data_IF_626535136612
#
_entry.id   IF_626535136612
#
_cell.length_a   1.000
_cell.length_b   1.000
_cell.length_c   1.000
_cell.angle_alpha   90.00
_cell.angle_beta   90.00
_cell.angle_gamma   90.00
#
_symmetry.space_group_name_H-M   'P 1'
#
loop_
_entity.id
_entity.type
_entity.pdbx_description
1 polymer ?
#
# COMPACT_ATOMS: atom_id res chain seq x y z
N UNK A 1 -30.47 -21.86 22.65
CA UNK A 1 -29.46 -20.91 23.67
C UNK A 1 -30.44 -20.21 23.84
N UNK A 2 -30.55 -20.35 25.84
CA UNK A 2 -31.35 -19.02 26.03
C UNK A 2 -30.97 -18.79 26.88
N UNK A 3 -31.14 -17.18 27.46
CA UNK A 3 -30.59 -16.76 27.86
C UNK A 3 -31.32 -15.44 28.57
N UNK A 4 -31.36 -14.76 30.08
CA UNK A 4 -32.49 -14.23 30.98
C UNK A 4 -31.87 -12.71 30.79
N UNK A 5 -33.37 -11.99 31.08
CA UNK A 5 -32.93 -10.77 30.51
C UNK A 5 -32.50 -10.07 32.52
N UNK A 6 -31.83 -9.11 32.73
CA UNK A 6 -31.19 -8.67 33.34
C UNK A 6 -31.88 -7.32 34.30
N UNK A 7 -31.66 -7.52 35.40
CA UNK A 7 -32.42 -6.20 35.93
C UNK A 7 -32.75 -4.62 35.60
N UNK A 8 -32.04 -4.36 34.70
CA UNK A 8 -32.45 -3.32 33.38
C UNK A 8 -32.85 -3.57 31.98
N UNK A 9 -33.63 -4.78 32.07
CA UNK A 9 -34.55 -4.90 31.04
C UNK A 9 -33.90 -5.63 30.01
N UNK A 10 -32.03 -5.93 29.86
CA UNK A 10 -31.48 -6.14 28.51
C UNK A 10 -31.17 -7.10 28.65
N UNK A 11 -30.33 -8.27 27.58
CA UNK A 11 -30.13 -9.19 27.55
C UNK A 11 -28.83 -9.56 26.25
N UNK A 12 -28.03 -10.15 26.92
CA UNK A 12 -27.05 -10.19 26.07
C UNK A 12 -26.59 -11.73 25.52
N UNK A 13 -26.43 -12.57 23.98
CA UNK A 13 -26.30 -13.35 23.72
C UNK A 13 -24.73 -13.29 22.74
N UNK A 14 -23.95 -14.08 22.71
CA UNK A 14 -22.47 -14.13 22.50
C UNK A 14 -22.51 -15.28 21.40
N UNK A 15 -22.52 -14.63 19.72
CA UNK A 15 -22.39 -15.74 18.86
C UNK A 15 -20.66 -16.12 18.38
N UNK A 16 -20.42 -17.16 19.28
CA UNK A 16 -19.03 -17.92 18.76
C UNK A 16 -19.26 -18.50 16.93
N UNK A 17 -18.63 -17.33 16.19
CA UNK A 17 -18.03 -18.03 15.08
C UNK A 17 -16.80 -18.37 14.97
N UNK A 18 -16.83 -19.80 14.77
CA UNK A 18 -15.46 -20.79 14.44
C UNK A 18 -14.58 -20.26 13.54
N UNK A 19 -13.02 -19.88 13.34
CA UNK A 19 -12.62 -19.78 12.12
C UNK A 19 -12.63 -20.09 10.73
N UNK A 20 -13.29 -21.50 10.93
CA UNK A 20 -13.64 -22.65 9.87
C UNK A 20 -15.18 -22.70 9.56
N UNK A 21 -16.19 -21.61 10.09
CA UNK A 21 -17.37 -21.29 9.52
C UNK A 21 -17.37 -20.94 8.13
N UNK A 22 -18.16 -21.40 7.27
CA UNK A 22 -18.66 -21.40 5.90
C UNK A 22 -18.78 -19.45 5.90
N UNK A 23 -18.28 -18.99 4.99
CA UNK A 23 -19.25 -17.67 4.55
C UNK A 23 -20.66 -17.83 4.13
N UNK A 24 -21.37 -17.38 4.75
CA UNK A 24 -23.19 -18.15 4.51
C UNK A 24 -23.43 -16.68 5.19
N UNK A 25 -24.98 -16.20 4.93
CA UNK A 25 -25.96 -15.58 5.42
C UNK A 25 -27.00 -16.40 6.36
N UNK A 26 -27.31 -15.96 7.75
CA UNK A 26 -27.93 -16.95 8.35
C UNK A 26 -28.72 -15.54 9.07
N UNK A 27 -30.17 -16.45 9.88
CA UNK A 27 -31.41 -15.58 10.23
C UNK A 27 -31.06 -16.45 11.68
N UNK A 28 -31.04 -15.02 12.22
CA UNK A 28 -31.29 -15.58 13.86
C UNK A 28 -32.92 -14.74 14.64
N UNK A 29 -33.49 -16.14 14.86
CA UNK A 29 -34.55 -15.26 15.49
C UNK A 29 -34.78 -15.38 16.99
N UNK A 30 -35.04 -14.33 17.51
CA UNK A 30 -34.44 -14.12 19.13
C UNK A 30 -36.39 -14.17 19.77
N UNK A 31 -36.66 -15.21 20.06
CA UNK A 31 -37.77 -15.43 21.08
C UNK A 31 -37.75 -14.74 22.24
N UNK A 32 -38.72 -14.12 22.42
CA UNK A 32 -39.58 -13.08 23.95
C UNK A 32 -40.52 -13.98 24.98
N UNK A 33 -40.06 -14.66 25.22
CA UNK A 33 -40.57 -15.43 26.28
C UNK A 33 -41.29 -14.15 27.65
N UNK A 34 -42.67 -13.98 27.73
CA UNK A 34 -42.55 -13.58 28.90
C UNK A 34 -42.95 -14.30 29.88
N UNK A 35 -42.19 -13.89 31.43
CA UNK A 35 -42.68 -15.15 32.69
C UNK A 35 -43.96 -14.79 33.31
N UNK A 36 -45.21 -13.61 32.56
CA UNK A 36 -46.65 -13.90 33.05
C UNK A 36 -47.22 -14.68 31.63
N UNK A 37 -47.86 -15.16 31.77
CA UNK A 37 -48.68 -16.08 30.68
C UNK A 37 -49.90 -15.10 30.16
N UNK A 38 -50.21 -14.44 30.70
CA UNK A 38 -50.84 -13.86 29.68
C UNK A 38 -50.49 -11.97 29.04
N UNK A 39 -49.12 -12.74 29.08
CA UNK A 39 -48.74 -11.75 28.11
C UNK A 39 -48.24 -12.72 26.97
N UNK A 40 -48.65 -11.98 25.60
CA UNK A 40 -47.60 -12.62 24.31
C UNK A 40 -46.22 -12.89 24.01
N UNK A 41 -45.97 -13.87 23.63
CA UNK A 41 -44.22 -14.24 23.29
C UNK A 41 -43.99 -12.91 22.03
N UNK A 42 -42.80 -12.87 21.98
CA UNK A 42 -42.87 -11.87 20.53
C UNK A 42 -41.66 -12.51 19.73
N UNK A 43 -41.57 -13.05 18.16
CA UNK A 43 -40.45 -13.25 17.67
C UNK A 43 -39.54 -11.97 16.84
N UNK A 44 -38.56 -12.05 17.15
CA UNK A 44 -37.85 -10.70 16.36
C UNK A 44 -36.92 -11.66 15.23
N UNK A 45 -36.69 -11.66 14.16
CA UNK A 45 -35.60 -12.18 13.07
C UNK A 45 -34.80 -11.30 12.23
N UNK A 46 -33.25 -11.65 13.06
CA UNK A 46 -32.27 -10.61 12.24
C UNK A 46 -31.38 -11.38 11.31
N UNK A 47 -31.01 -10.84 10.40
CA UNK A 47 -30.23 -11.54 9.08
C UNK A 47 -28.62 -11.07 9.73
N UNK A 48 -27.94 -11.96 9.45
CA UNK A 48 -26.37 -11.82 9.87
C UNK A 48 -25.67 -12.35 8.80
N UNK A 49 -24.48 -11.63 7.96
CA UNK A 49 -23.48 -12.24 7.00
C UNK A 49 -22.32 -12.62 7.53
N UNK A 50 -21.79 -14.01 8.01
CA UNK A 50 -20.56 -14.39 8.25
C UNK A 50 -19.99 -14.44 7.02
N UNK A 51 -18.76 -13.56 7.02
CA UNK A 51 -17.59 -13.56 6.21
C UNK A 51 -16.17 -14.13 6.72
N UNK A 52 -15.79 -15.73 6.07
CA UNK A 52 -14.97 -15.67 6.30
C UNK A 52 -13.86 -15.76 5.52
N UNK A 53 -12.20 -15.49 5.46
CA UNK A 53 -11.58 -14.44 4.78
C UNK A 53 -10.77 -15.53 4.37
N UNK A 54 -10.85 -16.81 4.98
CA UNK A 54 -9.98 -17.91 4.76
C UNK A 54 -10.25 -18.72 2.60
N UNK A 55 -11.98 -18.72 3.31
CA UNK A 55 -12.87 -18.87 2.02
C UNK A 55 -12.68 -18.42 0.82
N UNK A 56 -12.83 -17.06 1.17
CA UNK A 56 -12.44 -16.11 -0.16
C UNK A 56 -11.34 -15.47 -0.72
N UNK A 57 -10.11 -15.84 0.33
CA UNK A 57 -9.00 -16.20 -0.22
C UNK A 57 -8.55 -17.24 -0.91
N UNK A 58 -8.63 -18.02 -0.04
CA UNK A 58 -8.40 -19.39 -1.05
C UNK A 58 -8.32 -20.00 -2.07
N UNK A 59 -9.55 -19.64 -2.93
CA UNK A 59 -9.48 -19.61 -4.51
C UNK A 59 -8.54 -18.28 -5.38
N UNK A 60 -7.80 -17.37 -4.41
CA UNK A 60 -6.98 -16.33 -5.49
C UNK A 60 -5.06 -16.99 -5.14
N UNK A 61 -4.97 -17.68 -4.18
CA UNK A 61 -3.81 -18.25 -3.87
C UNK A 61 -3.42 -19.09 -5.18
N UNK A 62 -3.76 -20.09 -5.50
CA UNK A 62 -3.30 -21.09 -6.88
C UNK A 62 -3.30 -19.89 -8.26
N UNK A 63 -3.95 -19.22 -8.00
CA UNK A 63 -3.81 -18.17 -9.08
C UNK A 63 -3.05 -17.08 -8.91
N UNK A 64 -2.06 -16.74 -7.54
CA UNK A 64 -0.98 -15.52 -7.54
C UNK A 64 0.11 -16.47 -7.49
N UNK A 65 -0.11 -17.71 -6.43
CA UNK A 65 1.63 -18.86 -6.31
C UNK A 65 2.41 -18.82 -7.65
N UNK A 66 1.67 -19.09 -9.18
CA UNK A 66 2.65 -19.24 -9.96
C UNK A 66 3.00 -17.49 -10.68
N UNK A 67 2.21 -16.83 -10.50
CA UNK A 67 2.77 -15.23 -11.30
C UNK A 67 4.13 -15.01 -10.23
N UNK A 68 3.78 -15.14 -8.86
CA UNK A 68 4.75 -14.93 -7.91
C UNK A 68 5.97 -15.84 -7.96
N UNK A 69 6.23 -17.29 -7.97
CA UNK A 69 6.68 -18.18 -8.68
C UNK A 69 7.89 -18.00 -9.60
N UNK A 70 6.95 -17.36 -10.72
CA UNK A 70 7.41 -17.13 -11.87
C UNK A 70 8.63 -15.68 -11.72
N UNK A 71 7.95 -14.72 -11.11
CA UNK A 71 8.26 -13.58 -11.26
C UNK A 71 9.33 -13.27 -10.32
N UNK A 72 10.41 -14.74 -9.39
CA UNK A 72 10.97 -14.35 -8.74
C UNK A 72 12.40 -14.65 -9.72
N UNK A 73 13.07 -13.84 -9.93
CA UNK A 73 14.29 -13.37 -10.42
C UNK A 73 15.22 -14.50 -10.33
N UNK A 74 15.65 -15.37 -10.92
CA UNK A 74 16.43 -16.62 -11.04
C UNK A 74 17.77 -16.06 -10.69
N UNK A 75 17.91 -15.66 -9.31
CA UNK A 75 19.38 -15.15 -8.81
C UNK A 75 19.96 -16.17 -9.18
N UNK A 76 20.54 -16.78 -9.91
CA UNK A 76 22.38 -16.83 -10.02
C UNK A 76 23.15 -16.41 -8.87
N UNK A 77 22.90 -16.92 -7.84
CA UNK A 77 24.21 -16.66 -6.74
C UNK A 77 25.53 -16.70 -7.29
N UNK A 78 25.91 -15.99 -8.09
CA UNK A 78 27.17 -15.81 -8.44
C UNK A 78 27.78 -14.56 -6.78
N UNK A 79 28.30 -15.30 -6.49
CA UNK A 79 28.86 -15.04 -4.83
C UNK A 79 30.12 -13.84 -5.38
N UNK A 80 29.37 -12.46 -6.24
CA UNK A 80 30.59 -11.70 -6.13
C UNK A 80 30.72 -11.12 -4.87
N UNK A 81 32.06 -11.85 -4.85
CA UNK A 81 32.94 -10.89 -3.61
C UNK A 81 33.02 -9.10 -3.99
N UNK A 82 32.27 -8.31 -3.93
CA UNK A 82 32.16 -7.05 -3.68
C UNK A 82 33.26 -6.63 -2.43
N UNK A 83 34.95 -7.13 -2.55
CA UNK A 83 36.04 -6.36 -1.80
C UNK A 83 35.56 -4.72 -2.44
N UNK A 84 34.98 -4.01 -1.15
CA UNK A 84 35.20 -2.76 -1.18
C UNK A 84 36.34 -2.36 -1.19
N UNK A 85 36.92 -2.06 -2.18
CA UNK A 85 38.02 -1.44 -2.79
C UNK A 85 37.29 -0.12 -3.65
N UNK A 86 37.60 0.87 -2.78
CA UNK A 86 37.59 2.35 -2.68
C UNK A 86 38.40 2.73 -3.56
N UNK A 87 38.45 3.64 -4.85
CA UNK A 87 39.25 4.21 -5.83
C UNK A 87 38.76 5.60 -5.78
N UNK A 88 39.72 6.17 -5.15
CA UNK A 88 40.30 7.99 -4.99
C UNK A 88 39.59 8.87 -5.36
N UNK A 89 38.93 10.00 -4.51
CA UNK A 89 39.66 11.05 -4.36
C UNK A 89 39.61 11.95 -5.17
N UNK A 90 38.85 13.41 -4.31
CA UNK A 90 38.92 14.80 -4.44
C UNK A 90 40.07 15.63 -3.66
N UNK A 91 41.02 15.55 -3.28
CA UNK A 91 41.39 16.43 -2.80
C UNK A 91 40.99 17.97 -2.71
N UNK A 92 40.96 18.53 -1.12
CA UNK A 92 40.39 20.13 -0.80
C UNK A 92 41.19 20.01 0.65
N UNK A 93 41.82 20.90 1.20
CA UNK A 93 42.84 20.84 2.20
C UNK A 93 42.52 20.98 3.70
N UNK A 94 42.82 21.01 4.25
CA UNK A 94 42.53 20.80 6.08
C UNK A 94 42.57 22.45 6.54
N UNK A 95 41.25 22.90 6.80
CA UNK A 95 41.12 24.06 7.96
C UNK A 95 40.68 23.71 9.17
N UNK A 96 41.50 23.70 9.86
CA UNK A 96 41.94 23.76 11.58
C UNK A 96 40.31 23.77 12.52
N UNK A 97 40.64 23.12 13.67
CA UNK A 97 40.28 22.59 14.52
C UNK A 97 39.33 24.45 15.43
N UNK A 98 38.30 24.03 15.95
CA UNK A 98 37.72 24.87 16.81
C UNK A 98 36.83 24.08 17.90
N UNK A 99 37.59 23.94 18.76
CA UNK A 99 36.36 23.53 20.15
C UNK A 99 35.65 24.20 20.63
N UNK A 100 34.59 24.21 20.92
CA UNK A 100 33.48 24.77 22.40
C UNK A 100 32.17 24.20 22.36
N UNK A 101 31.85 23.78 23.08
CA UNK A 101 30.57 23.36 23.49
C UNK A 101 29.42 24.46 22.94
N UNK A 102 28.19 24.35 23.05
CA UNK A 102 27.15 23.51 23.86
C UNK A 102 25.71 22.98 23.42
N UNK A 103 25.39 22.54 23.89
CA UNK A 103 23.75 21.89 23.33
C UNK A 103 22.94 22.87 22.97
N UNK A 104 22.44 22.27 21.49
CA UNK A 104 20.97 22.87 21.01
C UNK A 104 20.51 21.52 20.30
N UNK A 105 19.37 20.91 21.04
CA UNK A 105 18.32 19.90 20.67
C UNK A 105 18.22 20.14 19.14
N UNK A 106 18.88 19.19 18.42
CA UNK A 106 18.34 18.65 16.91
C UNK A 106 17.62 18.02 17.66
N UNK A 107 15.97 19.18 16.77
CA UNK A 107 15.18 17.84 16.02
C UNK A 107 15.45 17.19 14.91
N UNK A 108 15.73 15.86 15.04
CA UNK A 108 16.17 14.80 14.01
C UNK A 108 15.22 15.06 12.99
N UNK A 109 15.45 16.09 11.88
CA UNK A 109 14.81 15.81 10.76
C UNK A 109 15.53 14.90 9.76
N UNK A 110 14.06 13.50 10.14
CA UNK A 110 14.00 12.66 9.39
C UNK A 110 14.55 12.70 8.31
N UNK A 111 15.85 12.53 7.52
CA UNK A 111 16.50 12.39 6.27
C UNK A 111 16.14 11.18 5.60
N UNK A 112 14.67 12.20 5.17
CA UNK A 112 14.30 11.00 4.17
C UNK A 112 15.04 10.90 3.03
N UNK A 113 15.39 9.79 2.77
CA UNK A 113 16.30 8.99 2.19
C UNK A 113 15.40 9.18 0.93
N UNK A 114 14.97 10.07 -0.11
CA UNK A 114 14.26 10.15 -1.15
C UNK A 114 14.81 9.38 -2.50
N UNK A 115 14.13 8.08 -2.42
CA UNK A 115 14.80 7.20 -3.93
C UNK A 115 15.01 8.21 -5.59
N UNK A 116 15.83 8.52 -5.70
CA UNK A 116 16.23 9.45 -7.00
C UNK A 116 14.59 9.14 -8.07
N UNK A 117 14.17 8.05 -8.06
CA UNK A 117 13.35 7.97 -9.47
C UNK A 117 11.98 8.16 -8.46
N UNK A 118 11.80 8.83 -7.24
CA UNK A 118 10.52 9.26 -6.90
C UNK A 118 10.58 11.16 -6.77
N UNK A 119 11.95 11.45 -7.15
CA UNK A 119 11.72 13.10 -7.60
C UNK A 119 12.10 13.44 -8.86
N UNK A 120 12.63 11.83 -9.93
CA UNK A 120 12.47 12.30 -11.02
C UNK A 120 10.70 12.07 -11.68
N UNK A 121 9.72 11.00 -10.63
CA UNK A 121 8.37 11.28 -10.74
C UNK A 121 7.84 12.54 -10.15
N UNK A 122 8.25 13.46 -9.30
CA UNK A 122 7.69 14.46 -9.21
C UNK A 122 7.85 15.38 -10.15
N UNK A 123 9.10 15.44 -10.85
CA UNK A 123 9.44 16.61 -11.61
C UNK A 123 8.86 16.17 -13.16
N UNK A 124 8.48 15.12 -12.91
CA UNK A 124 7.63 14.78 -14.37
C UNK A 124 5.84 14.94 -14.23
N UNK A 125 5.14 14.48 -12.82
CA UNK A 125 3.97 15.13 -12.69
C UNK A 125 4.24 16.84 -12.84
N UNK A 126 4.95 17.75 -12.38
CA UNK A 126 5.02 19.18 -12.55
C UNK A 126 4.77 19.00 -14.33
N UNK A 127 5.36 18.67 -15.08
CA UNK A 127 5.60 18.77 -16.81
C UNK A 127 4.05 18.47 -16.83
N UNK A 128 3.32 17.28 -16.18
CA UNK A 128 2.04 17.24 -16.79
C UNK A 128 1.05 17.95 -16.20
N UNK A 129 1.28 18.81 -14.99
CA UNK A 129 0.50 19.56 -14.43
C UNK A 129 0.29 21.21 -15.93
N UNK A 130 1.37 21.45 -16.51
CA UNK A 130 1.20 22.38 -17.76
C UNK A 130 0.11 21.79 -18.52
N UNK A 131 0.07 20.55 -18.55
CA UNK A 131 -0.63 19.66 -20.19
C UNK A 131 -2.65 19.53 -19.68
N UNK A 132 -2.28 18.76 -18.48
CA UNK A 132 -3.49 18.43 -18.13
C UNK A 132 -4.14 19.00 -16.85
N UNK A 133 -3.41 20.41 -16.33
CA UNK A 133 -3.91 21.22 -15.19
C UNK A 133 -4.47 20.74 -13.90
N UNK A 134 -4.22 19.31 -13.94
CA UNK A 134 -4.33 18.30 -12.36
C UNK A 134 -3.55 18.06 -12.12
N UNK A 135 -3.33 18.11 -10.57
CA UNK A 135 -2.04 17.92 -9.59
C UNK A 135 -2.57 17.01 -8.76
N UNK A 136 -1.67 16.16 -8.09
CA UNK A 136 -2.13 15.71 -7.22
C UNK A 136 -2.52 15.84 -6.02
N UNK A 137 -3.66 15.66 -5.31
CA UNK A 137 -3.84 16.09 -3.58
C UNK A 137 -3.03 15.44 -2.85
N UNK A 138 -3.00 16.03 -1.88
CA UNK A 138 -1.74 15.71 -0.98
C UNK A 138 -2.06 14.25 0.13
N UNK A 139 -3.32 13.96 0.10
CA UNK A 139 -3.89 13.06 0.38
C UNK A 139 -4.42 11.34 -0.54
N UNK A 140 -4.17 11.83 -1.62
CA UNK A 140 -4.29 11.18 -2.59
C UNK A 140 -2.88 10.43 -3.04
N UNK A 141 -3.00 8.94 -3.36
CA UNK A 141 -1.69 8.25 -4.09
C UNK A 141 -1.41 8.25 -5.18
N UNK A 142 0.01 8.04 -5.38
CA UNK A 142 0.41 7.73 -6.75
C UNK A 142 -0.80 7.26 -7.82
N UNK A 143 -1.35 5.76 -7.66
CA UNK A 143 -2.29 5.25 -8.43
C UNK A 143 -3.80 5.74 -8.56
N UNK A 144 -4.21 6.56 -7.59
CA UNK A 144 -5.16 7.14 -7.56
C UNK A 144 -5.27 8.53 -8.55
N UNK A 145 -3.84 8.73 -8.21
CA UNK A 145 -3.75 10.06 -9.45
C UNK A 145 -3.60 9.95 -10.69
N UNK A 146 -2.70 8.73 -10.60
CA UNK A 146 -2.77 7.90 -12.62
C UNK A 146 -4.32 7.90 -12.94
N UNK A 147 -4.91 7.42 -11.98
CA UNK A 147 -6.35 6.72 -12.50
C UNK A 147 -7.44 8.02 -12.77
N UNK A 148 -6.64 8.98 -12.30
CA UNK A 148 -7.54 10.73 -12.57
C UNK A 148 -6.83 10.65 -13.68
N UNK A 149 -6.04 10.66 -14.30
CA UNK A 149 -5.41 11.55 -15.70
C UNK A 149 -5.75 10.67 -16.96
N UNK A 150 -5.49 9.32 -16.15
CA UNK A 150 -5.59 8.33 -17.19
C UNK A 150 -6.17 8.23 -18.59
N UNK A 151 -7.12 8.83 -18.32
CA UNK A 151 -8.15 9.27 -19.55
C UNK A 151 -7.41 10.76 -20.37
N UNK A 152 -6.91 11.39 -20.01
CA UNK A 152 -6.15 12.54 -20.56
C UNK A 152 -4.84 12.43 -21.32
N UNK A 153 -3.90 11.55 -20.63
CA UNK A 153 -3.16 10.79 -21.01
C UNK A 153 -2.81 10.30 -22.32
N UNK A 154 -4.22 9.23 -22.76
CA UNK A 154 -4.02 8.45 -24.34
C UNK A 154 -2.75 7.96 -24.20
N UNK A 155 -2.38 7.80 -25.30
CA UNK A 155 -1.41 7.08 -25.31
C UNK A 155 -0.02 7.09 -24.39
N UNK A 156 0.39 8.19 -23.48
CA UNK A 156 1.25 7.96 -22.59
C UNK A 156 0.97 7.07 -21.76
N UNK A 157 -0.61 7.05 -20.85
CA UNK A 157 -1.13 6.35 -20.14
C UNK A 157 -0.24 5.33 -19.74
N UNK A 158 -0.11 4.36 -20.72
CA UNK A 158 0.56 3.19 -20.85
C UNK A 158 2.19 2.97 -20.32
N UNK A 159 2.92 4.27 -20.54
CA UNK A 159 4.10 4.55 -20.14
C UNK A 159 4.10 4.67 -18.61
N UNK A 160 3.19 5.65 -18.17
CA UNK A 160 3.29 6.79 -16.95
C UNK A 160 2.77 5.71 -16.22
N UNK A 161 2.09 4.99 -16.55
CA UNK A 161 1.39 3.65 -15.59
C UNK A 161 2.37 2.92 -15.31
N UNK A 162 3.64 2.24 -16.14
CA UNK A 162 4.68 1.32 -15.68
C UNK A 162 5.90 1.96 -14.99
N UNK A 163 6.13 3.92 -15.27
CA UNK A 163 6.83 4.50 -14.28
C UNK A 163 6.22 4.97 -12.83
N UNK A 164 5.16 5.37 -12.44
CA UNK A 164 3.88 4.75 -11.63
C UNK A 164 4.42 3.75 -10.20
N UNK A 165 4.22 2.76 -11.22
CA UNK A 165 4.24 1.24 -10.79
C UNK A 165 5.73 1.13 -10.43
N UNK A 166 7.20 1.44 -10.65
CA UNK A 166 8.45 2.06 -10.51
C UNK A 166 8.59 2.61 -9.54
N UNK A 167 7.97 3.91 -9.42
CA UNK A 167 8.39 4.82 -8.29
C UNK A 167 7.43 4.16 -6.75
N UNK A 168 6.29 3.58 -6.69
CA UNK A 168 5.73 3.16 -5.84
C UNK A 168 6.00 2.37 -5.57
N UNK A 169 7.18 1.57 -6.32
CA UNK A 169 8.49 -0.03 -5.64
C UNK A 169 9.04 0.90 -5.05
N UNK A 170 9.55 1.63 -5.76
CA UNK A 170 10.88 2.78 -4.81
C UNK A 170 10.65 3.31 -3.63
N UNK A 171 9.21 4.21 -3.54
CA UNK A 171 8.71 4.51 -2.52
C UNK A 171 8.23 3.68 -1.36
N UNK A 172 7.73 2.67 -1.25
CA UNK A 172 6.97 1.32 -0.39
C UNK A 172 8.48 0.93 0.12
N UNK A 173 9.25 0.18 -0.77
CA UNK A 173 9.72 -0.81 -0.74
C UNK A 173 11.48 -0.77 -0.70
N UNK A 174 12.41 -0.94 -0.09
CA UNK A 174 13.49 -0.55 0.40
C UNK A 174 14.75 -0.58 -1.22
N UNK A 175 14.10 -1.60 -1.84
CA UNK A 175 14.84 -1.89 -3.09
C UNK A 175 14.80 -1.90 -4.40
N UNK A 176 14.81 -1.19 -4.97
CA UNK A 176 14.87 -1.37 -6.78
C UNK A 176 16.18 -2.29 -7.50
N UNK A 177 15.90 -3.43 -8.16
CA UNK A 177 16.74 -3.61 -9.32
C UNK A 177 18.16 -2.57 -9.98
N UNK A 178 19.07 -2.64 -10.10
CA UNK A 178 19.79 -2.18 -11.50
C UNK A 178 19.32 -2.12 -12.65
N UNK A 179 18.32 -3.14 -12.74
CA UNK A 179 17.96 -3.00 -14.24
C UNK A 179 16.38 -2.34 -14.01
N UNK A 180 15.66 -2.52 -13.39
CA UNK A 180 14.18 -1.62 -12.71
C UNK A 180 14.82 -0.23 -12.84
N UNK A 181 15.65 0.24 -11.83
CA UNK A 181 16.64 2.25 -11.99
C UNK A 181 16.96 1.97 -13.61
N UNK A 182 17.43 1.82 -14.04
CA UNK A 182 17.93 1.96 -15.66
C UNK A 182 16.51 2.14 -16.99
N UNK A 183 15.60 0.96 -16.55
CA UNK A 183 14.56 0.91 -17.39
C UNK A 183 13.31 2.04 -16.41
N UNK A 184 13.28 2.49 -15.59
CA UNK A 184 12.75 3.81 -14.86
C UNK A 184 13.49 5.50 -15.95
N UNK A 185 14.00 5.41 -15.68
CA UNK A 185 15.37 6.50 -16.13
C UNK A 185 14.62 6.50 -17.81
N UNK A 186 15.13 5.54 -18.46
CA UNK A 186 14.41 5.15 -19.55
C UNK A 186 13.53 5.63 -20.39
N UNK A 187 12.36 5.37 -19.55
CA UNK A 187 10.79 5.65 -19.38
C UNK A 187 10.80 7.06 -19.08
N UNK A 188 11.00 7.82 -17.95
CA UNK A 188 11.28 9.17 -17.74
C UNK A 188 11.63 10.22 -19.10
N UNK A 189 13.12 9.65 -19.58
CA UNK A 189 13.44 9.83 -20.30
C UNK A 189 12.23 9.96 -22.32
N UNK A 190 11.88 8.79 -22.40
CA UNK A 190 10.98 8.99 -23.17
C UNK A 190 9.56 9.70 -23.19
N UNK A 191 9.17 9.82 -21.57
CA UNK A 191 7.69 10.38 -21.77
C UNK A 191 7.92 11.88 -21.13
N UNK A 192 9.28 12.17 -21.23
CA UNK A 192 9.41 14.12 -20.97
C UNK A 192 9.85 14.30 -22.90
N UNK A 193 10.23 13.25 -23.74
CA UNK A 193 10.62 13.68 -24.81
C UNK A 193 8.95 13.56 -25.87
N UNK A 194 8.17 12.78 -25.51
CA UNK A 194 6.53 12.93 -26.01
C UNK A 194 5.89 14.19 -25.41
N UNK A 195 6.05 14.78 -24.32
CA UNK A 195 5.35 15.55 -23.80
C UNK A 195 5.63 16.80 -23.73
N UNK A 196 7.04 16.64 -24.69
CA UNK A 196 7.52 18.19 -25.49
C UNK A 196 7.28 17.94 -27.02
N UNK A 197 6.12 17.35 -27.65
CA UNK A 197 5.27 17.43 -28.72
C UNK A 197 4.04 17.71 -28.71
#
# INVERSE_FOLDING_TARGET
>A
MTTHTDENGTFTVKIHASPLTLTRKITVTIILTPKEPWINSQAIEKEIVIINPLIVIAPIIPILAPIIYLSKPRRKIEKILITITRPHEILRPPKKETKAKETLVKEEEEIVIIHPIVDLYWKLVEKLKEKIEEYPKPSQTLREYLTQIKGKLGTLALKFERFTMLTEKALYLEELTVAEEKYAEKLYKSLLKELKQ
#
